data_IF_295541557464
#
_entry.id   IF_295541557464
#
_cell.length_a   1.000
_cell.length_b   1.000
_cell.length_c   1.000
_cell.angle_alpha   90.00
_cell.angle_beta   90.00
_cell.angle_gamma   90.00
#
_symmetry.space_group_name_H-M   'P 1'
#
loop_
_entity.id
_entity.type
_entity.pdbx_description
1 polymer ?
#
# COMPACT_ATOMS: atom_id res chain seq x y z
N UNK A 1 -4.93 14.11 9.81
CA UNK A 1 -3.95 12.89 9.66
C UNK A 1 -4.54 11.37 9.38
N UNK A 2 -4.93 10.69 8.39
CA UNK A 2 -5.95 9.89 8.25
C UNK A 2 -4.75 8.47 8.64
N UNK A 3 -5.35 8.05 9.89
CA UNK A 3 -4.65 6.63 10.59
C UNK A 3 -5.55 5.77 10.40
N UNK A 4 -6.24 5.32 8.90
CA UNK A 4 -7.29 4.69 8.68
C UNK A 4 -5.81 3.53 8.41
N UNK A 5 -6.21 2.24 8.78
CA UNK A 5 -4.99 1.14 8.24
C UNK A 5 -5.79 -0.15 8.37
N UNK A 6 -5.68 -1.55 7.88
CA UNK A 6 -6.52 -2.39 7.80
C UNK A 6 -5.68 -2.98 8.03
N UNK A 7 -6.37 -4.62 9.16
CA UNK A 7 -6.65 -5.37 9.79
C UNK A 7 -6.17 -6.45 9.11
N UNK A 8 -5.49 -7.65 9.63
CA UNK A 8 -5.07 -8.45 9.02
C UNK A 8 -6.39 -9.66 8.32
N UNK A 9 -7.44 -9.42 9.10
CA UNK A 9 -8.91 -10.08 8.94
C UNK A 9 -9.49 -8.92 7.83
N UNK A 10 -8.94 -8.09 7.54
CA UNK A 10 -10.00 -7.23 6.98
C UNK A 10 -9.10 -7.32 5.23
N UNK A 11 -8.05 -7.09 5.36
CA UNK A 11 -6.79 -7.46 4.38
C UNK A 11 -7.29 -9.14 3.61
N UNK A 12 -7.31 -9.93 4.45
CA UNK A 12 -7.80 -11.48 4.21
C UNK A 12 -8.97 -11.58 3.21
N UNK A 13 -9.96 -10.97 4.11
CA UNK A 13 -11.28 -10.78 3.30
C UNK A 13 -11.35 -10.39 1.86
N UNK A 14 -10.55 -8.75 1.74
CA UNK A 14 -10.75 -8.21 0.59
C UNK A 14 -10.04 -9.56 -0.54
N UNK A 15 -8.57 -9.87 0.00
CA UNK A 15 -8.05 -10.86 -1.16
C UNK A 15 -8.57 -11.60 -2.01
N UNK A 16 -9.25 -12.62 -0.11
CA UNK A 16 -9.76 -13.80 -1.38
C UNK A 16 -10.99 -13.21 -1.72
N UNK A 17 -11.49 -12.20 -1.91
CA UNK A 17 -12.44 -11.60 -3.08
C UNK A 17 -12.00 -11.62 -4.18
N UNK A 18 -10.48 -11.12 -4.27
CA UNK A 18 -10.15 -11.14 -5.53
C UNK A 18 -9.62 -12.32 -5.92
N UNK A 19 -9.41 -13.25 -5.10
CA UNK A 19 -8.89 -14.66 -5.34
C UNK A 19 -7.59 -14.63 -5.35
N UNK A 20 -6.52 -13.91 -4.50
CA UNK A 20 -5.12 -13.84 -4.30
C UNK A 20 -4.91 -15.25 -4.02
N UNK A 21 -3.64 -15.70 -4.01
CA UNK A 21 -2.93 -16.80 -3.88
C UNK A 21 -2.13 -16.36 -3.32
N UNK A 22 -2.51 -16.83 -1.35
CA UNK A 22 -1.19 -16.05 -0.69
C UNK A 22 0.08 -17.32 -0.68
N UNK A 23 0.27 -17.86 -1.45
CA UNK A 23 1.86 -19.06 -2.01
C UNK A 23 2.25 -18.00 -2.15
N UNK A 24 1.97 -16.77 -3.17
CA UNK A 24 3.21 -16.15 -3.83
C UNK A 24 3.53 -14.41 -3.07
N UNK A 25 2.53 -14.47 -1.96
CA UNK A 25 3.32 -13.71 -0.89
C UNK A 25 2.20 -13.84 0.03
N UNK A 26 2.49 -12.90 1.48
CA UNK A 26 1.51 -13.25 2.49
C UNK A 26 0.45 -12.20 2.91
N UNK A 27 -0.36 -12.31 3.82
CA UNK A 27 -1.32 -11.53 3.45
C UNK A 27 -1.00 -10.19 4.55
N UNK A 28 0.03 -9.93 5.06
CA UNK A 28 0.99 -9.05 5.59
C UNK A 28 1.99 -8.21 4.58
N UNK A 29 2.00 -8.65 3.82
CA UNK A 29 2.34 -7.91 2.24
C UNK A 29 1.44 -7.58 2.16
N UNK A 30 0.43 -7.61 1.87
CA UNK A 30 -1.27 -7.38 0.86
C UNK A 30 -1.66 -6.29 2.08
N UNK A 31 -1.69 -6.18 3.09
CA UNK A 31 -2.37 -5.51 4.21
C UNK A 31 -1.40 -4.23 4.21
N UNK A 32 -0.01 -4.33 4.26
CA UNK A 32 0.60 -3.09 4.42
C UNK A 32 0.59 -2.56 2.95
N UNK A 33 0.39 -3.32 1.62
CA UNK A 33 -0.18 -2.50 0.36
C UNK A 33 -1.25 -2.03 0.30
N UNK A 34 -2.02 -2.11 0.81
CA UNK A 34 -3.58 -1.54 1.50
C UNK A 34 -3.17 -0.19 1.92
N UNK A 35 -2.74 -0.24 2.76
CA UNK A 35 -2.25 0.88 3.94
C UNK A 35 -1.55 1.90 2.97
N UNK A 36 -0.51 1.55 2.68
CA UNK A 36 0.18 2.27 1.56
C UNK A 36 -0.97 2.99 0.78
N UNK A 37 -1.58 2.25 -0.30
CA UNK A 37 -2.40 2.84 -1.42
C UNK A 37 -3.24 3.67 -0.85
N UNK A 38 -3.84 3.81 0.42
CA UNK A 38 -4.66 5.04 0.51
C UNK A 38 -4.22 5.85 0.45
N UNK A 39 -2.58 6.22 0.43
CA UNK A 39 -2.59 7.40 0.32
C UNK A 39 -3.35 7.92 -1.47
N UNK A 40 -3.55 7.18 -2.41
CA UNK A 40 -4.11 7.64 -3.65
C UNK A 40 -5.95 7.71 -3.54
N UNK A 41 -6.40 7.67 -2.10
CA UNK A 41 -7.75 7.96 -1.46
C UNK A 41 -8.35 9.18 -1.18
N UNK A 42 -9.13 9.40 -0.34
CA UNK A 42 -9.26 10.95 -0.17
C UNK A 42 -8.82 11.87 1.13
N UNK A 43 -7.70 11.04 1.13
CA UNK A 43 -6.47 11.99 2.17
C UNK A 43 -5.86 13.46 1.09
N UNK A 44 -5.75 13.15 0.36
CA UNK A 44 -5.68 14.48 -0.86
C UNK A 44 -6.68 14.21 -2.06
N UNK A 45 -7.91 15.41 -2.17
CA UNK A 45 -8.68 15.34 -3.11
C UNK A 45 -7.93 15.63 -4.52
N UNK A 46 -6.45 16.05 -4.76
CA UNK A 46 -5.81 16.13 -6.00
C UNK A 46 -5.96 15.06 -6.52
N UNK A 47 -5.02 13.97 -5.68
CA UNK A 47 -4.59 12.59 -6.22
C UNK A 47 -5.35 11.28 -5.90
N UNK A 48 -6.83 11.70 -4.83
CA UNK A 48 -7.52 10.37 -4.98
C UNK A 48 -7.94 9.88 -6.28
N UNK A 49 -7.88 8.79 -6.28
CA UNK A 49 -8.05 7.81 -7.21
C UNK A 49 -9.60 6.42 -6.80
N UNK A 50 -9.27 6.13 -5.24
CA UNK A 50 -9.78 4.94 -4.91
C UNK A 50 -10.96 5.66 -4.17
N UNK A 51 -11.35 6.93 -3.61
CA UNK A 51 -12.32 7.50 -2.65
C UNK A 51 -11.92 6.30 -1.33
N UNK A 52 -11.23 5.89 -0.83
CA UNK A 52 -10.61 5.12 0.40
C UNK A 52 -11.65 3.80 -0.11
N UNK A 53 -11.95 3.48 -1.16
CA UNK A 53 -13.14 2.07 -1.37
C UNK A 53 -12.27 1.00 -1.28
N UNK A 54 -12.31 0.03 -0.21
CA UNK A 54 -11.17 -1.00 -0.13
C UNK A 54 -10.95 -1.77 -0.98
N UNK A 55 -12.03 -2.37 -1.73
CA UNK A 55 -11.78 -3.63 -2.72
C UNK A 55 -11.02 -2.64 -3.87
N UNK A 56 -10.99 -1.25 -4.61
CA UNK A 56 -10.17 -0.51 -5.28
C UNK A 56 -9.20 -0.31 -4.77
N UNK A 57 -8.87 -0.20 -3.79
CA UNK A 57 -7.66 -0.24 -3.02
C UNK A 57 -7.00 -1.21 -2.96
N UNK A 58 -7.00 -2.43 -2.73
CA UNK A 58 -6.71 -3.80 -2.90
C UNK A 58 -6.47 -4.13 -4.31
N UNK A 59 -7.14 -3.86 -5.00
CA UNK A 59 -6.80 -4.12 -6.54
C UNK A 59 -5.51 -3.25 -6.97
N UNK A 60 -5.27 -2.57 -6.33
CA UNK A 60 -4.06 -1.64 -6.97
C UNK A 60 -2.81 -2.03 -6.03
N UNK A 61 -2.90 -2.80 -4.47
CA UNK A 61 -1.70 -3.34 -4.09
C UNK A 61 -1.75 -4.80 -4.44
N UNK A 62 -2.79 -5.50 -4.87
CA UNK A 62 -2.88 -6.71 -5.90
C UNK A 62 -1.92 -6.32 -6.99
N UNK A 63 -2.24 -5.47 -7.54
CA UNK A 63 -1.19 -5.48 -9.08
C UNK A 63 0.21 -5.27 -8.71
N UNK A 64 0.91 -4.22 -8.06
CA UNK A 64 2.04 -4.01 -7.77
C UNK A 64 2.76 -5.78 -6.76
N UNK A 65 2.11 -6.62 -6.00
CA UNK A 65 2.59 -7.66 -5.72
C UNK A 65 2.62 -8.53 -6.89
N UNK A 66 1.90 -8.44 -7.89
CA UNK A 66 1.92 -9.18 -8.79
C UNK A 66 3.19 -9.08 -9.88
N UNK A 67 3.69 -8.21 -9.54
CA UNK A 67 5.07 -7.46 -10.09
C UNK A 67 5.81 -7.86 -9.74
N UNK A 68 5.97 -7.70 -8.03
CA UNK A 68 6.67 -8.09 -7.09
C UNK A 68 6.32 -8.81 -5.64
N UNK A 69 6.90 -10.01 -5.58
CA UNK A 69 5.78 -9.98 -4.05
C UNK A 69 6.28 -9.37 -2.58
N UNK A 70 7.41 -8.58 -3.12
CA UNK A 70 7.93 -7.68 -1.86
C UNK A 70 7.75 -6.68 -1.92
N UNK A 71 7.08 -5.90 -3.05
CA UNK A 71 7.04 -4.21 -3.35
C UNK A 71 7.19 -3.41 -2.25
N UNK A 72 5.99 -3.79 -1.53
CA UNK A 72 5.85 -2.88 -0.69
C UNK A 72 7.07 -2.76 0.68
N UNK A 73 7.66 -3.90 1.24
CA UNK A 73 9.03 -3.96 1.84
C UNK A 73 10.11 -3.52 0.86
N UNK A 74 10.57 -3.16 -0.09
CA UNK A 74 11.01 -2.23 -1.18
C UNK A 74 10.88 -0.83 -1.20
N UNK A 75 9.55 -1.00 -1.37
CA UNK A 75 8.92 0.81 -1.44
C UNK A 75 9.29 1.61 -0.22
N UNK A 76 9.31 0.86 1.17
CA UNK A 76 9.50 1.73 2.14
C UNK A 76 10.72 1.71 2.14
N UNK A 77 11.41 0.82 1.47
CA UNK A 77 13.32 0.98 1.69
C UNK A 77 13.52 2.46 0.88
N UNK A 78 12.96 2.28 -0.04
CA UNK A 78 12.94 3.27 -1.10
C UNK A 78 12.60 4.88 -0.70
N UNK A 79 11.74 4.76 -0.23
CA UNK A 79 11.28 6.19 0.22
C UNK A 79 11.65 6.52 1.88
N UNK A 80 12.46 5.63 2.38
CA UNK A 80 13.50 6.18 3.52
C UNK A 80 14.64 6.84 2.85
N UNK A 81 15.45 6.25 2.25
CA UNK A 81 16.48 7.01 1.89
C UNK A 81 16.18 8.05 0.94
N UNK A 82 15.22 8.20 -0.05
CA UNK A 82 14.38 9.35 -0.46
C UNK A 82 13.98 10.30 0.62
N UNK A 83 13.83 10.00 1.45
CA UNK A 83 13.79 11.31 2.81
C UNK A 83 14.90 11.61 3.31
N UNK A 84 15.86 10.83 3.38
CA UNK A 84 17.30 10.91 4.48
C UNK A 84 18.10 12.14 2.83
N UNK A 85 17.63 11.75 1.79
CA UNK A 85 18.39 12.48 0.78
C UNK A 85 17.96 13.77 0.77
N UNK A 86 16.21 13.92 1.13
CA UNK A 86 15.56 15.13 0.79
C UNK A 86 15.84 16.58 2.10
N UNK A 87 16.42 15.23 3.16
CA UNK A 87 16.15 16.12 4.73
C UNK A 87 17.79 16.31 4.58
N UNK A 88 18.55 15.97 3.45
CA UNK A 88 20.35 16.51 3.60
C UNK A 88 19.92 17.82 2.61
N UNK A 89 19.39 17.68 1.67
CA UNK A 89 19.27 19.16 0.54
C UNK A 89 18.27 20.13 1.45
N UNK A 90 17.08 20.17 2.43
CA UNK A 90 16.89 20.82 3.08
C UNK A 90 18.05 21.42 3.98
N UNK A 91 18.94 20.65 4.81
CA UNK A 91 20.53 21.21 5.54
C UNK A 91 21.07 22.25 4.96
N UNK A 92 20.92 21.87 3.36
CA UNK A 92 22.03 23.41 2.75
C UNK A 92 21.27 24.12 2.19
#
# INVERSE_FOLDING_TARGET
>A
MANHTFSSEEAKKIGESLGIDWSKFNVEQFRMGMDVELEHGSVNPVTNVTNDDPLTTGKIALAHLNELPDYYTRLAKMEQEGEAVLEQIKKM
#
